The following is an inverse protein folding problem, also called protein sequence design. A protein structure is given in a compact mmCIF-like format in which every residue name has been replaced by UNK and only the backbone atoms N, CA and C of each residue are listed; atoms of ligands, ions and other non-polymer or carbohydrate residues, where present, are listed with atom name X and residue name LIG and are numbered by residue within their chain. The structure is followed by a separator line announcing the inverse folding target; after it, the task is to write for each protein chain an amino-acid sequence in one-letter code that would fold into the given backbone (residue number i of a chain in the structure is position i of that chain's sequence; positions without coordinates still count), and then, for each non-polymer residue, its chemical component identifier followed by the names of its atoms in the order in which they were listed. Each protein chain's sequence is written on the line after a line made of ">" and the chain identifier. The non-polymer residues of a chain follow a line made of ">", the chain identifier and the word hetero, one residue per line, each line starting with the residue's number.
data_IF_153921833804
#
_entry.id   IF_153921833804
#
_cell.length_a   1.000
_cell.length_b   1.000
_cell.length_c   1.000
_cell.angle_alpha   90.00
_cell.angle_beta   90.00
_cell.angle_gamma   90.00
#
_symmetry.space_group_name_H-M   'P 1'
#
loop_
_entity.id
_entity.type
_entity.pdbx_description
1 polymer ?
#
# COMPACT_ATOMS: atom_id res chain seq x y z
N UNK A 1 -20.14 3.41 6.46
CA UNK A 1 -21.31 3.73 5.01
C UNK A 1 -20.36 3.22 3.54
N UNK A 2 -21.15 3.15 2.78
CA UNK A 2 -20.65 2.90 1.52
C UNK A 2 -19.86 4.37 1.07
N UNK A 3 -18.34 3.65 0.74
CA UNK A 3 -17.27 5.08 0.34
C UNK A 3 -17.76 5.30 -1.06
N UNK A 4 -18.76 5.90 -1.72
CA UNK A 4 -19.53 5.83 -2.66
C UNK A 4 -18.88 7.16 -3.68
N UNK A 5 -17.70 7.65 -3.23
CA UNK A 5 -17.37 8.89 -3.88
C UNK A 5 -15.44 8.10 -4.08
N UNK A 6 -14.99 7.00 -3.17
CA UNK A 6 -13.80 6.34 -2.80
C UNK A 6 -13.21 5.90 -4.47
N UNK A 7 -12.11 6.44 -5.38
CA UNK A 7 -11.90 6.12 -6.34
C UNK A 7 -11.19 4.32 -6.63
N UNK A 8 -11.22 4.35 -7.67
CA UNK A 8 -11.07 2.66 -7.95
C UNK A 8 -9.36 1.95 -7.79
N UNK A 9 -10.48 0.63 -7.18
CA UNK A 9 -8.83 -0.30 -7.41
C UNK A 9 -8.69 -0.34 -9.00
N UNK A 10 -7.51 -0.04 -9.66
CA UNK A 10 -7.06 -0.54 -11.18
C UNK A 10 -5.96 -1.28 -10.97
N UNK A 11 -5.52 -2.21 -11.87
CA UNK A 11 -4.55 -2.81 -12.51
C UNK A 11 -3.71 -2.22 -13.67
N UNK A 12 -2.43 -1.33 -14.10
CA UNK A 12 -2.21 -0.99 -14.98
C UNK A 12 -0.53 -1.00 -14.73
N UNK A 13 0.44 -0.69 -15.73
CA UNK A 13 1.53 -0.21 -15.78
C UNK A 13 1.31 1.71 -15.58
N UNK A 14 1.91 2.17 -15.02
CA UNK A 14 1.83 3.79 -14.65
C UNK A 14 3.37 4.09 -13.34
N UNK A 15 3.58 5.29 -14.20
CA UNK A 15 5.02 5.38 -13.97
C UNK A 15 5.11 7.08 -12.84
N UNK A 16 3.84 7.10 -12.95
CA UNK A 16 3.23 8.59 -12.52
C UNK A 16 2.47 8.05 -11.23
N UNK A 17 2.92 8.63 -9.93
CA UNK A 17 1.70 8.00 -8.82
C UNK A 17 2.16 8.77 -7.33
N UNK A 18 1.49 8.72 -6.38
CA UNK A 18 2.24 8.70 -4.93
C UNK A 18 1.55 7.77 -4.39
N UNK A 19 3.52 6.80 -3.84
CA UNK A 19 3.30 5.40 -3.03
C UNK A 19 2.92 5.89 -1.93
N UNK A 20 2.18 5.05 -0.93
CA UNK A 20 1.73 5.53 0.34
C UNK A 20 1.81 4.52 0.99
N UNK A 21 2.07 4.68 2.20
CA UNK A 21 1.79 3.70 3.45
C UNK A 21 1.40 3.98 4.72
N UNK A 22 0.71 3.86 5.73
CA UNK A 22 0.05 4.30 6.84
C UNK A 22 0.03 3.42 7.94
N UNK A 23 0.82 4.15 9.24
CA UNK A 23 1.09 3.44 10.25
C UNK A 23 -0.56 3.98 11.18
N UNK A 24 -1.23 3.02 11.94
CA UNK A 24 -2.55 3.07 12.51
C UNK A 24 -2.20 2.68 13.80
N UNK A 25 -3.20 2.86 14.37
CA UNK A 25 -3.72 2.08 16.11
C UNK A 25 -4.49 0.65 16.27
N UNK A 26 -4.84 0.21 14.57
CA UNK A 26 -5.66 -0.84 14.32
C UNK A 26 -6.25 -0.75 13.19
N UNK A 27 -7.03 -1.71 12.51
CA UNK A 27 -8.01 -1.64 11.39
C UNK A 27 -9.21 -1.10 11.02
N UNK A 28 -9.80 -1.08 12.03
CA UNK A 28 -11.34 0.12 11.77
C UNK A 28 -10.73 1.72 11.88
N UNK A 29 -11.33 1.86 10.42
CA UNK A 29 -11.20 3.54 9.69
C UNK A 29 -12.39 4.17 10.83
N UNK A 30 -13.17 3.73 12.19
CA UNK A 30 -13.89 4.62 13.09
C UNK A 30 -13.56 4.14 14.07
N UNK A 31 -12.40 3.69 14.64
CA UNK A 31 -12.21 3.68 16.16
C UNK A 31 -10.39 3.49 16.17
N UNK A 32 -9.46 3.49 14.98
CA UNK A 32 -8.49 3.45 15.30
C UNK A 32 -8.22 4.97 14.43
N UNK A 33 -6.95 5.08 14.79
CA UNK A 33 -6.12 6.77 14.02
C UNK A 33 -5.06 6.30 13.53
N UNK A 34 -4.89 7.27 12.51
CA UNK A 34 -3.09 7.11 11.73
C UNK A 34 -2.34 7.69 12.75
N UNK A 35 -1.13 7.07 12.87
CA UNK A 35 0.20 7.48 13.66
C UNK A 35 1.53 7.99 12.92
N UNK A 36 1.61 7.38 11.44
CA UNK A 36 2.52 8.09 10.44
C UNK A 36 1.82 8.18 9.01
N UNK A 37 2.18 9.09 8.17
CA UNK A 37 1.84 8.60 7.26
C UNK A 37 2.89 9.09 5.91
N UNK A 38 3.95 8.17 5.64
CA UNK A 38 4.80 7.39 4.70
C UNK A 38 4.37 7.78 3.26
N UNK A 39 4.66 8.67 2.35
CA UNK A 39 4.45 8.90 0.91
C UNK A 39 5.69 9.27 0.05
N UNK A 40 5.66 8.81 -0.84
CA UNK A 40 6.63 9.15 -1.84
C UNK A 40 5.90 9.40 -3.67
N UNK A 41 5.89 10.40 -4.18
CA UNK A 41 5.87 11.21 -5.28
C UNK A 41 6.43 10.38 -6.58
N UNK A 42 6.47 10.20 -7.39
CA UNK A 42 7.19 9.10 -8.50
C UNK A 42 6.47 10.01 -9.77
N UNK A 43 7.52 10.08 -10.51
CA UNK A 43 7.28 10.78 -12.39
C UNK A 43 8.22 10.15 -12.77
N UNK A 44 8.08 9.93 -13.81
CA UNK A 44 8.59 8.77 -14.91
C UNK A 44 9.37 7.85 -14.27
N UNK A 45 8.85 7.04 -13.23
CA UNK A 45 9.42 5.96 -12.75
C UNK A 45 10.23 6.43 -11.06
N UNK A 46 11.17 7.27 -11.04
CA UNK A 46 11.95 7.89 -10.39
C UNK A 46 11.48 8.74 -8.81
N UNK A 47 11.79 8.58 -7.85
CA UNK A 47 11.32 9.16 -6.48
C UNK A 47 11.75 11.33 -6.63
N UNK A 48 10.38 11.60 -6.89
CA UNK A 48 10.69 13.43 -7.44
C UNK A 48 10.50 14.40 -5.51
N UNK A 49 9.97 13.41 -5.26
CA UNK A 49 9.34 14.19 -3.86
C UNK A 49 9.02 13.32 -2.47
N UNK A 50 9.31 13.40 -1.20
CA UNK A 50 9.10 12.23 -0.35
C UNK A 50 8.16 13.47 0.69
N UNK A 51 7.03 12.69 1.57
CA UNK A 51 6.21 12.85 2.54
C UNK A 51 6.73 12.23 3.73
N UNK A 52 7.05 12.63 4.80
CA UNK A 52 6.77 11.92 6.20
C UNK A 52 6.18 12.83 7.44
N UNK A 53 5.27 12.08 8.17
CA UNK A 53 4.73 13.22 9.29
C UNK A 53 3.74 12.12 10.33
N UNK A 54 4.62 12.18 11.43
CA UNK A 54 4.17 11.32 12.72
C UNK A 54 2.79 11.92 12.91
N UNK A 55 1.70 11.67 13.56
CA UNK A 55 0.92 11.89 13.95
C UNK A 55 0.54 11.74 15.16
N UNK A 56 0.08 12.98 16.01
CA UNK A 56 -0.60 12.46 17.73
C UNK A 56 -2.29 11.80 17.65
N UNK A 57 -2.38 10.75 17.89
CA UNK A 57 -3.67 10.57 17.90
C UNK A 57 -4.81 11.00 19.13
N UNK A 58 -3.59 11.62 19.56
CA UNK A 58 -4.62 12.49 21.24
C UNK A 58 -4.76 11.55 22.48
N UNK A 59 -4.45 10.44 22.66
CA UNK A 59 -4.51 9.38 23.51
C UNK A 59 -3.36 8.14 23.30
N UNK A 60 -3.10 7.45 25.09
CA UNK A 60 -2.00 6.91 24.81
C UNK A 60 -2.14 5.67 23.92
N UNK A 61 -0.61 5.70 22.97
CA UNK A 61 -0.61 4.13 22.17
C UNK A 61 -0.53 3.45 22.70
N UNK A 62 -1.16 2.10 22.90
CA UNK A 62 -1.21 0.73 23.58
C UNK A 62 0.21 0.35 23.06
N UNK A 63 0.91 -0.75 24.21
CA UNK A 63 1.81 -0.84 24.19
C UNK A 63 1.89 -2.24 22.94
N UNK A 64 1.26 -2.88 22.74
CA UNK A 64 1.10 -4.06 21.29
C UNK A 64 1.04 -3.09 20.37
N UNK A 65 0.61 -1.87 19.38
CA UNK A 65 0.90 -1.14 18.67
C UNK A 65 2.45 -0.46 18.53
N UNK A 66 2.82 -0.04 19.81
CA UNK A 66 4.12 0.79 19.62
C UNK A 66 5.60 -0.57 19.89
N UNK A 67 4.76 -2.10 20.00
CA UNK A 67 5.85 -2.95 19.73
C UNK A 67 5.70 -3.33 18.07
N UNK A 68 4.67 -3.77 17.89
CA UNK A 68 4.19 -3.65 16.07
C UNK A 68 4.42 -2.50 15.20
N UNK A 69 4.11 -1.01 15.25
CA UNK A 69 4.78 -0.27 14.31
C UNK A 69 6.01 0.15 14.74
N UNK A 70 6.85 -0.04 15.66
CA UNK A 70 7.65 0.67 16.49
C UNK A 70 7.53 2.30 17.05
N UNK A 71 6.15 3.21 16.59
CA UNK A 71 5.95 4.11 17.35
C UNK A 71 5.12 4.48 18.80
N UNK A 72 6.45 4.45 19.49
CA UNK A 72 5.67 5.27 20.51
C UNK A 72 5.27 6.77 20.79
N UNK A 73 4.49 6.69 22.45
CA UNK A 73 4.31 7.87 22.75
C UNK A 73 4.86 9.12 22.73
N UNK A 74 6.46 8.76 23.25
CA UNK A 74 7.18 9.73 23.11
C UNK A 74 7.75 10.48 21.79
N UNK A 75 7.43 9.52 20.75
CA UNK A 75 7.55 10.19 19.09
C UNK A 75 6.48 10.86 18.92
N UNK A 76 5.36 10.55 19.34
CA UNK A 76 3.94 11.55 19.12
C UNK A 76 3.40 12.31 19.86
N UNK A 77 4.09 12.80 20.93
CA UNK A 77 3.46 13.61 21.83
C UNK A 77 3.77 14.82 21.88
N UNK A 78 4.55 15.34 20.86
CA UNK A 78 4.94 17.05 19.98
C UNK A 78 4.43 16.63 18.68
N UNK A 79 3.83 15.55 18.27
CA UNK A 79 3.65 15.57 17.01
C UNK A 79 2.40 16.56 16.38
N UNK A 80 1.79 17.12 15.54
CA UNK A 80 0.62 17.26 15.39
C UNK A 80 -0.67 16.61 15.06
N UNK A 81 -1.56 16.96 15.23
CA UNK A 81 -3.09 15.77 15.52
C UNK A 81 -3.31 15.80 13.76
N UNK A 82 -4.04 14.35 13.50
CA UNK A 82 -4.19 14.09 12.37
C UNK A 82 -5.15 15.64 11.25
N UNK A 83 -5.83 16.42 11.91
CA UNK A 83 -6.78 17.39 11.46
C UNK A 83 -5.84 18.50 10.92
N UNK A 84 -4.87 18.83 11.52
CA UNK A 84 -3.89 19.28 11.34
C UNK A 84 -3.09 19.25 10.24
N UNK A 85 -2.81 17.97 10.03
CA UNK A 85 -1.77 17.07 9.29
C UNK A 85 -2.41 17.01 7.48
N UNK A 86 -4.06 15.97 7.75
CA UNK A 86 -4.73 15.83 6.57
C UNK A 86 -5.38 16.48 5.37
N UNK A 87 -5.02 18.03 5.89
CA UNK A 87 -5.70 18.94 4.71
C UNK A 87 -4.22 18.83 3.93
N UNK A 88 -3.03 19.56 4.74
CA UNK A 88 -1.67 19.68 3.99
C UNK A 88 -1.43 18.18 3.12
N UNK A 89 -1.35 16.75 3.57
CA UNK A 89 -1.38 15.69 3.01
C UNK A 89 -2.49 15.71 1.94
N UNK A 90 -3.35 16.32 1.52
CA UNK A 90 -4.45 15.94 0.56
C UNK A 90 -4.31 16.87 -0.46
N UNK A 91 -3.89 18.07 -0.01
CA UNK A 91 -3.22 19.13 -0.94
C UNK A 91 -2.18 18.59 -1.87
N UNK A 92 -1.10 18.23 -1.14
CA UNK A 92 0.04 17.61 -1.24
C UNK A 92 0.16 16.57 -2.48
N UNK A 93 -0.95 15.04 -2.34
CA UNK A 93 -1.14 14.31 -3.18
C UNK A 93 -2.39 14.60 -3.92
N UNK A 94 -2.80 15.42 -4.06
CA UNK A 94 -3.76 16.11 -5.24
C UNK A 94 -4.47 15.32 -5.94
N UNK A 95 -4.74 15.23 -6.91
CA UNK A 95 -5.32 14.18 -8.07
C UNK A 95 -4.29 12.95 -8.59
N UNK A 96 -3.23 12.80 -8.09
CA UNK A 96 -2.21 11.93 -8.20
C UNK A 96 -2.74 10.55 -7.81
N UNK A 97 -2.29 9.38 -8.66
CA UNK A 97 -2.67 8.02 -8.57
C UNK A 97 -2.32 7.60 -6.87
N UNK A 98 -2.62 6.78 -6.43
CA UNK A 98 -2.05 6.49 -5.06
C UNK A 98 -1.41 4.73 -5.93
N UNK A 99 -0.24 4.51 -5.16
CA UNK A 99 0.54 3.33 -5.57
C UNK A 99 0.66 3.02 -3.11
N UNK A 100 0.48 1.52 -3.44
CA UNK A 100 0.60 0.76 -1.95
C UNK A 100 0.75 -0.83 -2.07
N UNK A 101 0.97 -1.12 -0.50
CA UNK A 101 0.69 -2.75 -0.43
C UNK A 101 -0.40 -2.94 0.26
N UNK A 102 -1.43 -3.56 -0.36
CA UNK A 102 -2.68 -3.85 0.81
C UNK A 102 -3.56 -2.75 0.59
N UNK A 103 -2.95 -1.49 -0.41
CA UNK A 103 -3.25 0.45 -0.02
C UNK A 103 -4.41 0.65 -0.01
N UNK A 104 -5.88 -0.56 -0.42
CA UNK A 104 -7.18 -0.01 -0.04
C UNK A 104 -7.58 -0.24 1.15
N UNK A 105 -6.45 -0.39 2.08
CA UNK A 105 -6.30 -0.33 3.80
C UNK A 105 -6.76 1.41 3.98
N UNK A 106 -4.98 1.34 3.72
CA UNK A 106 -4.71 3.19 3.46
C UNK A 106 -5.80 4.29 3.08
N UNK A 107 -6.19 3.88 1.62
CA UNK A 107 -7.23 4.80 1.08
C UNK A 107 -8.56 4.69 1.97
N UNK A 108 -8.73 3.58 2.66
CA UNK A 108 -9.68 3.73 3.70
C UNK A 108 -9.85 4.55 4.75
N UNK A 109 -8.73 4.72 5.26
CA UNK A 109 -8.32 5.42 6.58
C UNK A 109 -8.23 6.65 5.69
N UNK A 110 -7.37 7.58 4.83
CA UNK A 110 -7.95 8.32 4.20
C UNK A 110 -8.93 9.02 4.17
N UNK A 111 -9.97 8.14 3.33
CA UNK A 111 -11.19 8.46 3.12
C UNK A 111 -12.36 8.96 4.21
N UNK A 112 -12.11 8.15 4.97
CA UNK A 112 -13.04 8.08 6.39
C UNK A 112 -12.60 9.25 7.34
N UNK A 113 -11.48 9.76 7.51
CA UNK A 113 -10.76 10.24 8.05
C UNK A 113 -10.93 11.81 7.53
N UNK A 114 -10.71 11.92 5.76
CA UNK A 114 -11.23 13.23 5.13
C UNK A 114 -12.76 13.48 5.14
N UNK A 115 -13.51 12.36 4.78
CA UNK A 115 -14.97 13.01 5.11
C UNK A 115 -15.44 13.56 6.47
N UNK A 116 -14.82 12.85 7.08
CA UNK A 116 -14.75 13.10 9.22
C UNK A 116 -14.36 14.29 9.41
N UNK A 117 -13.14 14.62 9.43
CA UNK A 117 -12.42 15.99 9.74
C UNK A 117 -12.80 17.04 8.82
N UNK A 118 -12.91 17.11 7.54
CA UNK A 118 -12.77 18.07 5.98
C UNK A 118 -14.23 18.25 5.28
N UNK A 119 -14.87 16.84 5.15
CA UNK A 119 -16.12 16.72 4.12
C UNK A 119 -15.67 16.74 2.81
N UNK A 120 -14.25 16.15 2.91
CA UNK A 120 -13.96 15.94 1.60
C UNK A 120 -13.68 14.36 1.19
N UNK A 121 -13.34 14.36 0.16
CA UNK A 121 -13.98 12.95 -0.47
C UNK A 121 -12.27 12.66 -1.15
N UNK A 122 -11.78 11.47 -0.77
CA UNK A 122 -10.84 11.05 -1.25
C UNK A 122 -10.84 10.08 -2.89
N UNK A 123 -10.91 10.81 -4.06
CA UNK A 123 -11.58 9.78 -5.24
C UNK A 123 -10.38 9.85 -6.04
N UNK A 124 -9.43 9.71 -5.49
CA UNK A 124 -8.06 9.05 -6.20
C UNK A 124 -7.99 7.63 -6.51
N UNK A 125 -8.04 7.00 -7.77
CA UNK A 125 -7.53 6.17 -8.48
C UNK A 125 -6.24 5.23 -7.58
N UNK A 126 -6.35 3.88 -7.15
CA UNK A 126 -5.20 3.44 -6.61
C UNK A 126 -4.73 1.92 -7.20
N UNK A 127 -3.51 1.79 -7.22
CA UNK A 127 -2.99 0.62 -7.65
C UNK A 127 -2.24 -0.02 -6.66
N UNK A 128 -3.17 -1.68 -6.17
CA UNK A 128 -2.83 -2.21 -4.79
C UNK A 128 -1.81 -3.41 -5.39
N UNK A 129 -0.57 -3.42 -4.77
CA UNK A 129 0.15 -4.32 -5.28
C UNK A 129 0.46 -5.66 -5.12
N UNK A 130 -0.34 -5.53 -3.74
CA UNK A 130 -1.07 -7.16 -3.17
C UNK A 130 -1.39 -7.96 -4.27
N UNK A 131 -2.98 -7.29 -4.81
CA UNK A 131 -3.89 -7.90 -5.79
C UNK A 131 -2.83 -7.52 -7.25
N UNK A 132 -1.60 -6.87 -7.81
CA UNK A 132 -1.08 -7.62 -8.31
C UNK A 132 0.06 -8.66 -8.14
N UNK A 133 0.60 -8.65 -6.38
CA UNK A 133 1.22 -9.93 -6.51
C UNK A 133 0.47 -10.96 -6.59
N UNK A 134 -1.00 -11.18 -5.89
CA UNK A 134 -1.83 -12.89 -6.00
C UNK A 134 -1.66 -12.92 -7.28
N UNK A 135 -2.14 -12.03 -8.32
CA UNK A 135 -2.30 -12.09 -9.49
C UNK A 135 -1.05 -12.73 -10.93
N UNK A 136 0.00 -12.52 -9.73
CA UNK A 136 1.32 -13.30 -10.64
C UNK A 136 1.97 -14.50 -9.75
N UNK A 137 1.13 -14.37 -8.65
CA UNK A 137 1.81 -15.80 -7.65
C UNK A 137 0.25 -16.03 -7.03
N UNK A 138 -0.52 -16.59 -7.74
CA UNK A 138 -2.48 -16.97 -7.50
C UNK A 138 -1.88 -18.56 -5.87
N UNK A 139 -0.88 -19.48 -6.18
CA UNK A 139 -0.25 -20.57 -5.41
C UNK A 139 0.77 -19.91 -4.17
N UNK A 140 1.16 -18.90 -4.08
CA UNK A 140 1.62 -18.58 -3.13
C UNK A 140 1.12 -18.20 -1.64
N UNK A 141 1.34 -19.18 -0.57
CA UNK A 141 0.80 -19.16 0.48
C UNK A 141 0.49 -17.63 1.15
N UNK A 142 1.32 -16.59 1.09
CA UNK A 142 1.70 -15.20 1.27
C UNK A 142 2.36 -14.51 0.65
N UNK A 143 1.92 -13.26 0.53
CA UNK A 143 2.18 -12.13 -0.42
C UNK A 143 2.28 -11.06 0.38
N UNK A 144 2.71 -10.79 1.31
CA UNK A 144 2.95 -9.84 2.42
C UNK A 144 4.05 -8.45 1.49
N UNK A 145 4.03 -7.67 1.75
CA UNK A 145 5.35 -6.90 1.39
C UNK A 145 6.85 -7.64 1.75
N UNK A 146 6.74 -8.38 3.45
CA UNK A 146 7.73 -8.72 3.80
C UNK A 146 8.13 -10.15 2.98
N UNK A 147 7.37 -10.60 2.53
CA UNK A 147 7.88 -11.98 1.36
C UNK A 147 8.26 -11.56 0.23
N UNK A 148 7.62 -10.73 -0.54
CA UNK A 148 7.62 -10.28 -1.87
C UNK A 148 9.33 -9.49 -2.12
N UNK A 149 9.62 -8.77 -0.66
CA UNK A 149 10.69 -8.17 -1.07
C UNK A 149 11.89 -9.40 -0.97
N UNK A 150 11.78 -10.47 0.20
CA UNK A 150 12.47 -11.56 0.20
C UNK A 150 12.66 -12.10 -1.24
N UNK A 151 11.28 -12.77 -1.49
CA UNK A 151 11.08 -13.28 -3.09
C UNK A 151 11.36 -12.54 -4.60
N UNK A 152 11.72 -11.62 -4.12
CA UNK A 152 12.58 -10.93 -5.14
C UNK A 152 13.57 -10.33 -4.93
N UNK A 153 13.98 -10.82 -3.98
CA UNK A 153 15.84 -10.16 -3.08
C UNK A 153 15.75 -8.77 -3.23
N UNK A 154 14.95 -8.09 -2.70
CA UNK A 154 15.08 -6.66 -2.30
C UNK A 154 15.13 -6.30 -1.38
N UNK A 155 15.13 -7.20 -0.19
CA UNK A 155 15.31 -7.00 1.17
C UNK A 155 15.17 -7.66 2.16
N UNK A 156 16.27 -8.26 2.86
CA UNK A 156 16.30 -9.12 4.26
C UNK A 156 15.11 -9.12 5.16
N UNK A 157 14.66 -7.78 4.96
CA UNK A 157 13.30 -7.59 6.00
C UNK A 157 12.65 -6.45 6.26
N UNK A 158 11.31 -6.65 6.67
CA UNK A 158 10.51 -4.84 6.61
C UNK A 158 10.93 -4.07 7.33
N UNK A 159 11.09 -3.06 7.38
CA UNK A 159 11.53 -2.10 8.19
C UNK A 159 10.42 -1.49 9.39
N UNK A 160 9.11 -1.51 9.29
CA UNK A 160 8.75 -0.99 10.10
C UNK A 160 8.16 0.62 10.05
N UNK A 161 8.91 1.06 8.79
CA UNK A 161 9.19 2.77 8.64
C UNK A 161 8.05 3.13 7.72
N UNK A 162 7.05 3.98 7.73
CA UNK A 162 6.30 4.28 6.41
C UNK A 162 7.09 4.61 5.36
N UNK A 163 8.07 5.57 5.45
CA UNK A 163 8.94 6.12 4.39
C UNK A 163 9.88 4.90 3.76
N UNK A 164 10.69 4.04 4.38
CA UNK A 164 10.81 2.61 3.89
C UNK A 164 10.62 1.58 3.22
N UNK A 165 9.39 1.59 4.06
CA UNK A 165 8.36 0.01 3.47
C UNK A 165 7.49 0.82 2.09
N UNK A 166 7.39 1.98 1.89
CA UNK A 166 7.25 2.71 0.64
C UNK A 166 8.02 2.43 -0.48
N UNK A 167 9.20 2.66 -0.03
CA UNK A 167 10.35 2.37 -1.06
C UNK A 167 10.25 0.94 -1.48
N UNK A 168 10.25 -0.19 -0.53
CA UNK A 168 9.98 -1.38 -0.96
C UNK A 168 9.01 -1.92 -1.75
N UNK A 169 7.71 -0.80 -1.62
CA UNK A 169 7.06 -1.08 -2.50
C UNK A 169 6.62 -1.05 -3.90
N UNK A 170 7.79 0.35 -3.98
CA UNK A 170 7.70 1.03 -5.16
C UNK A 170 9.11 -0.24 -5.72
N UNK A 171 9.65 -0.21 -5.08
CA UNK A 171 10.80 -1.62 -5.89
C UNK A 171 9.91 -2.95 -5.94
N UNK A 172 8.85 -3.39 -5.63
CA UNK A 172 7.96 -4.51 -5.57
C UNK A 172 7.55 -4.46 -6.55
N UNK A 173 6.66 -3.19 -6.72
CA UNK A 173 6.24 -3.04 -8.07
C UNK A 173 6.68 -3.17 -9.26
N UNK A 174 7.43 -2.33 -9.51
CA UNK A 174 9.11 -1.96 -10.31
C UNK A 174 9.50 -3.18 -11.07
N UNK A 175 9.64 -4.28 -9.96
CA UNK A 175 10.08 -5.75 -10.22
C UNK A 175 9.07 -6.13 -11.10
N UNK A 176 7.73 -6.15 -10.67
CA UNK A 176 6.61 -6.79 -11.05
C UNK A 176 5.94 -6.78 -12.51
N UNK A 177 6.01 -5.07 -12.62
CA UNK A 177 6.36 -4.93 -14.38
C UNK A 177 7.30 -4.97 -14.99
N UNK A 178 8.42 -5.49 -14.96
CA UNK A 178 9.60 -5.80 -15.54
C UNK A 178 9.39 -7.00 -15.75
N UNK A 179 9.35 -7.80 -14.45
CA UNK A 179 8.63 -9.39 -15.17
C UNK A 179 7.17 -9.83 -15.48
N UNK A 180 6.47 -8.87 -15.80
CA UNK A 180 5.68 -9.01 -16.65
C UNK A 180 5.77 -8.74 -18.43
N UNK A 181 6.08 -7.55 -18.03
CA UNK A 181 6.80 -7.32 -19.60
C UNK A 181 7.94 -8.61 -20.49
N UNK A 182 9.00 -8.66 -19.32
CA UNK A 182 9.91 -9.99 -19.84
C UNK A 182 9.35 -11.31 -20.32
N UNK A 183 7.91 -11.69 -19.48
CA UNK A 183 7.40 -12.76 -19.76
C UNK A 183 5.73 -12.70 -20.57
N UNK A 184 5.87 -11.93 -21.05
CA UNK A 184 4.85 -11.28 -21.69
C UNK A 184 3.29 -11.58 -21.69
N UNK A 185 3.54 -11.23 -20.21
CA UNK A 185 1.99 -11.18 -19.11
C UNK A 185 1.61 -9.81 -19.34
N UNK A 186 0.43 -9.65 -20.10
CA UNK A 186 -0.80 -8.51 -20.10
C UNK A 186 -1.20 -8.41 -18.96
N UNK A 187 -2.03 -7.26 -18.55
CA UNK A 187 -2.88 -6.84 -17.43
C UNK A 187 -3.81 -7.48 -17.72
N UNK A 188 -4.92 -7.87 -16.82
CA UNK A 188 -6.08 -8.37 -17.27
C UNK A 188 -6.96 -7.31 -18.47
N UNK A 189 -7.92 -7.71 -19.38
CA UNK A 189 -8.23 -7.06 -20.28
C UNK A 189 -9.71 -5.99 -19.68
N UNK A 190 -9.76 -5.84 -18.47
CA UNK A 190 -10.69 -5.31 -17.54
C UNK A 190 -9.46 -4.83 -16.62
N UNK A 191 -9.56 -3.77 -16.10
CA UNK A 191 -8.52 -2.99 -15.26
C UNK A 191 -9.17 -3.90 -13.75
N UNK A 192 -9.35 -4.90 -13.34
CA UNK A 192 -9.76 -5.26 -12.81
C UNK A 192 -11.49 -5.34 -11.73
N UNK A 193 -12.18 -4.59 -12.49
CA UNK A 193 -13.60 -4.54 -12.12
C UNK A 193 -14.21 -5.49 -13.05
N UNK A 194 -15.29 -6.41 -12.11
CA UNK A 194 -15.70 -7.13 -12.76
C UNK A 194 -16.84 -8.10 -11.68
N UNK A 195 -17.46 -7.54 -12.44
CA UNK A 195 -18.99 -6.88 -11.78
C UNK A 195 -20.66 -7.91 -12.50
N UNK A 196 -21.70 -7.59 -11.98
CA UNK A 196 -23.48 -7.81 -11.74
C UNK A 196 -23.64 -7.01 -11.53
N UNK A 197 -25.50 -7.38 -11.90
CA UNK A 197 -26.94 -6.38 -11.51
C UNK A 197 -27.12 -6.45 -10.64
N UNK A 198 -26.60 -6.58 -9.64
CA UNK A 198 -27.59 -7.06 -8.10
C UNK A 198 -27.19 -5.95 -6.61
N UNK A 199 -27.73 -4.75 -6.79
CA UNK A 199 -27.00 -4.61 -5.16
C UNK A 199 -27.40 -4.61 -3.86
N UNK A 200 -26.47 -5.11 -3.68
CA UNK A 200 -26.60 -5.73 -2.17
C UNK A 200 -27.09 -5.44 -1.20
N UNK A 201 -27.21 -4.25 -0.99
CA UNK A 201 -27.64 -3.42 0.12
C UNK A 201 -28.50 -2.13 -0.64
N UNK A 202 -29.69 -2.22 -0.38
CA UNK A 202 -31.07 -1.21 -0.22
C UNK A 202 -31.37 -0.70 1.21
N UNK A 203 -30.99 0.10 1.75
CA UNK A 203 -31.37 0.60 3.36
C UNK A 203 -30.64 0.02 4.11
N UNK A 204 -31.22 0.71 4.95
CA UNK A 204 -30.63 0.54 6.59
C UNK A 204 -30.71 -0.47 7.68
N UNK A 205 -31.73 -1.78 7.09
CA UNK A 205 -32.18 -2.92 7.34
C UNK A 205 -32.33 -3.88 6.13
N UNK A 206 -31.39 -4.84 5.90
CA UNK A 206 -31.76 -6.12 5.25
C UNK A 206 -30.18 -6.85 5.08
N UNK A 207 -30.22 -8.17 5.45
CA UNK A 207 -29.08 -8.75 5.47
C UNK A 207 -28.59 -9.23 4.05
N UNK A 208 -27.55 -9.11 3.88
CA UNK A 208 -26.66 -10.08 2.70
C UNK A 208 -27.31 -11.06 2.20
N UNK A 209 -28.20 -11.10 1.53
CA UNK A 209 -28.95 -12.17 0.10
C UNK A 209 -28.00 -12.62 -0.43
N UNK A 210 -27.08 -13.62 0.09
CA UNK A 210 -25.78 -14.72 0.05
C UNK A 210 -26.40 -15.94 -0.97
N UNK A 211 -26.73 -15.20 -2.40
CA UNK A 211 -27.08 -15.83 -3.24
C UNK A 211 -26.65 -17.57 -3.07
N UNK A 212 -27.52 -18.37 -3.43
CA UNK A 212 -27.07 -20.04 -3.46
C UNK A 212 -25.86 -20.49 -4.71
N UNK A 213 -25.51 -21.12 -4.67
CA UNK A 213 -24.17 -21.38 -5.17
C UNK A 213 -24.73 -22.05 -7.24
N UNK A 214 -23.90 -21.27 -8.05
CA UNK A 214 -24.13 -21.09 -9.19
C UNK A 214 -22.50 -21.62 -9.91
N UNK A 215 -22.40 -19.82 -10.31
CA UNK A 215 -20.99 -19.00 -10.87
C UNK A 215 -20.39 -18.61 -10.13
N UNK A 216 -19.98 -18.80 -8.68
CA UNK A 216 -18.86 -18.39 -7.58
C UNK A 216 -17.70 -18.34 -8.15
N UNK A 217 -17.11 -16.84 -8.45
CA UNK A 217 -15.99 -16.47 -8.85
C UNK A 217 -15.12 -16.08 -7.24
N UNK A 218 -14.04 -17.00 -7.55
CA UNK A 218 -12.95 -16.68 -5.41
C UNK A 218 -12.18 -15.36 -5.91
N UNK A 219 -12.25 -14.74 -4.78
CA UNK A 219 -12.43 -13.45 -4.73
C UNK A 219 -10.74 -13.54 -4.04
N UNK A 220 -9.94 -12.66 -4.60
CA UNK A 220 -8.40 -12.75 -4.14
C UNK A 220 -8.10 -12.24 -2.90
N UNK A 221 -8.85 -11.73 -2.06
CA UNK A 221 -8.65 -11.31 -0.54
C UNK A 221 -9.70 -12.51 0.16
N UNK A 222 -10.22 -13.31 -0.07
CA UNK A 222 -11.14 -14.09 0.16
C UNK A 222 -10.21 -15.80 0.57
N UNK A 223 -10.04 -15.72 -1.09
CA UNK A 223 -9.59 -17.46 -1.67
C UNK A 223 -8.23 -17.97 -0.75
N UNK A 224 -8.82 -18.89 -0.20
CA UNK A 224 -7.49 -19.54 0.74
C UNK A 224 -7.52 -19.02 2.45
N UNK A 225 -7.70 -17.81 2.04
CA UNK A 225 -7.79 -17.08 3.40
C UNK A 225 -8.96 -17.69 4.87
N UNK A 226 -8.35 -17.94 6.11
CA UNK A 226 -9.26 -18.45 7.06
C UNK A 226 -9.56 -17.50 7.71
N UNK A 227 -10.65 -17.48 7.94
CA UNK A 227 -11.48 -16.30 8.99
C UNK A 227 -12.16 -17.00 10.10
N UNK A 228 -11.87 -16.41 11.59
CA UNK A 228 -12.57 -16.68 12.55
C UNK A 228 -12.94 -15.79 13.38
N UNK A 229 -14.39 -16.11 14.13
CA UNK A 229 -15.23 -15.03 14.64
C UNK A 229 -15.00 -15.17 15.48
N UNK A 230 -15.25 -14.09 16.32
CA UNK A 230 -15.60 -14.16 18.31
C UNK A 230 -16.40 -12.50 18.42
N UNK A 231 -16.98 -12.76 19.90
CA UNK A 231 -17.64 -11.73 19.98
C UNK A 231 -19.06 -11.83 19.31
N UNK A 232 -19.84 -10.83 19.69
CA UNK A 232 -21.32 -10.95 18.76
C UNK A 232 -21.34 -9.94 17.68
N UNK A 233 -22.03 -10.39 16.20
CA UNK A 233 -22.03 -9.69 15.18
C UNK A 233 -23.24 -8.58 15.77
N UNK A 234 -23.73 -7.55 14.87
CA UNK A 234 -24.97 -6.76 15.21
C UNK A 234 -24.80 -6.71 13.86
N UNK A 235 -24.85 -6.44 12.60
CA UNK A 235 -25.40 -6.17 11.23
C UNK A 235 -25.83 -7.56 10.65
N UNK A 236 -25.02 -8.88 10.59
CA UNK A 236 -25.08 -10.20 10.05
C UNK A 236 -25.14 -11.15 11.24
N UNK A 237 -26.15 -12.14 11.31
CA UNK A 237 -25.66 -13.52 11.30
C UNK A 237 -24.34 -14.46 11.62
N UNK A 238 -23.72 -14.87 12.48
CA UNK A 238 -22.26 -15.27 12.24
C UNK A 238 -22.28 -16.68 11.20
N UNK A 239 -23.74 -17.14 10.69
CA UNK A 239 -23.80 -17.95 10.32
C UNK A 239 -23.77 -17.34 8.86
N UNK A 240 -24.34 -16.36 8.44
CA UNK A 240 -24.68 -15.61 7.01
C UNK A 240 -23.30 -14.83 7.09
N UNK A 241 -22.17 -14.43 8.13
CA UNK A 241 -21.01 -13.91 7.41
C UNK A 241 -19.91 -15.44 7.24
N UNK A 242 -20.02 -16.35 7.91
CA UNK A 242 -19.35 -17.66 7.51
C UNK A 242 -19.71 -17.86 6.05
N UNK A 243 -21.10 -18.14 5.69
CA UNK A 243 -21.28 -18.27 4.04
C UNK A 243 -20.78 -17.32 3.52
N UNK A 244 -20.90 -15.91 3.38
CA UNK A 244 -20.18 -15.15 2.54
C UNK A 244 -18.74 -15.64 2.55
N UNK A 245 -18.15 -16.09 3.91
CA UNK A 245 -16.28 -15.99 3.11
C UNK A 245 -16.42 -17.29 2.41
N UNK A 246 -16.89 -18.82 2.72
CA UNK A 246 -17.29 -19.86 2.12
C UNK A 246 -17.44 -19.29 0.37
N UNK A 247 -18.07 -18.60 -0.23
CA UNK A 247 -18.99 -17.98 -1.30
C UNK A 247 -17.52 -17.36 -1.85
N UNK A 248 -16.74 -16.90 -1.59
CA UNK A 248 -15.41 -16.34 -1.70
C UNK A 248 -14.47 -16.95 -2.28
N UNK A 249 -14.45 -18.10 -1.50
CA UNK A 249 -13.58 -18.76 -1.62
C UNK A 249 -12.29 -19.54 -0.47
N UNK A 250 -12.79 -18.37 0.88
CA UNK A 250 -12.31 -18.41 2.49
C UNK A 250 -12.52 -19.41 3.40
N UNK A 251 -12.20 -20.08 4.11
CA UNK A 251 -11.93 -20.57 4.92
C UNK A 251 -12.17 -20.26 6.54
N UNK A 252 -13.49 -20.74 7.27
CA UNK A 252 -14.18 -20.69 8.76
C UNK A 252 -13.10 -21.69 9.92
N UNK A 253 -12.52 -20.81 9.70
CA UNK A 253 -12.07 -21.23 11.41
C UNK A 253 -12.77 -21.30 12.56
N UNK A 254 -12.70 -22.46 13.37
CA UNK A 254 -13.08 -22.70 14.93
C UNK A 254 -12.14 -22.08 15.92
N UNK A 255 -10.85 -21.74 15.89
CA UNK A 255 -10.11 -21.32 16.77
C UNK A 255 -8.89 -20.55 15.90
N UNK A 256 -8.08 -19.18 16.92
CA UNK A 256 -7.25 -18.63 16.22
C UNK A 256 -5.79 -19.55 16.46
N UNK A 257 -5.25 -20.09 15.08
CA UNK A 257 -3.74 -21.12 14.86
C UNK A 257 -2.93 -20.36 13.92
N UNK A 258 -1.62 -20.83 13.74
CA UNK A 258 -1.12 -20.03 12.35
C UNK A 258 -1.44 -20.03 11.23
N UNK A 259 -2.40 -20.56 10.42
CA UNK A 259 -3.25 -20.50 9.57
C UNK A 259 -4.32 -19.53 9.52
N UNK A 260 -4.62 -18.49 10.65
CA UNK A 260 -5.46 -17.93 10.64
C UNK A 260 -5.09 -16.56 10.34
N UNK A 261 -5.56 -16.12 8.92
CA UNK A 261 -5.31 -14.60 8.33
C UNK A 261 -6.25 -13.58 9.05
N UNK A 262 -7.42 -13.97 9.52
CA UNK A 262 -8.67 -13.14 9.98
C UNK A 262 -8.84 -13.19 11.04
N UNK A 263 -8.74 -12.51 11.89
CA UNK A 263 -9.82 -12.59 13.46
C UNK A 263 -11.25 -11.33 13.07
N UNK A 264 -12.20 -11.47 13.00
CA UNK A 264 -13.49 -10.44 13.25
C UNK A 264 -14.28 -10.76 14.35
N UNK A 265 -14.28 -9.64 15.00
CA UNK A 265 -14.55 -9.24 16.17
C UNK A 265 -15.82 -8.46 15.93
N UNK A 266 -17.10 -8.48 16.71
CA UNK A 266 -18.36 -7.59 16.53
C UNK A 266 -17.91 -6.18 17.47
N UNK A 267 -18.05 -5.01 16.56
CA UNK A 267 -17.69 -3.48 16.94
C UNK A 267 -17.49 -3.07 18.53
N UNK A 268 -18.62 -3.52 19.69
CA UNK A 268 -18.80 -4.16 20.89
C UNK A 268 -17.37 -4.65 21.56
N UNK A 269 -17.42 -5.48 21.04
CA UNK A 269 -16.22 -6.48 21.53
C UNK A 269 -14.79 -5.95 20.81
N UNK A 270 -14.70 -5.51 19.87
CA UNK A 270 -13.47 -4.45 19.37
C UNK A 270 -13.54 -3.13 20.35
N UNK A 271 -14.25 -2.61 20.06
CA UNK A 271 -13.93 -1.01 21.77
C UNK A 271 -13.70 -2.09 22.67
N UNK A 272 -14.19 -2.71 23.22
CA UNK A 272 -13.57 -3.29 24.61
C UNK A 272 -12.67 -3.55 25.04
N UNK A 273 -12.05 -4.48 23.47
CA UNK A 273 -10.79 -4.65 23.58
C UNK A 273 -9.33 -3.83 23.32
N UNK A 274 -9.60 -2.55 22.36
CA UNK A 274 -9.25 -1.43 22.80
C UNK A 274 -9.45 -0.77 23.82
N UNK A 275 -10.23 -0.85 24.67
CA UNK A 275 -10.32 -0.47 26.14
C UNK A 275 -9.47 -1.45 27.10
N UNK A 276 -9.01 -2.11 26.65
CA UNK A 276 -8.36 -3.58 27.79
C UNK A 276 -9.15 -5.01 27.71
N UNK A 277 -10.13 -4.92 27.78
CA UNK A 277 -11.48 -6.30 27.79
C UNK A 277 -11.12 -6.94 26.69
N UNK A 278 -9.86 -7.56 26.92
CA UNK A 278 -9.48 -8.48 25.29
C UNK A 278 -10.08 -9.78 25.33
N UNK A 279 -10.77 -10.53 24.41
CA UNK A 279 -10.60 -12.04 24.47
C UNK A 279 -9.41 -12.81 24.72
N UNK A 280 -9.49 -13.90 25.05
CA UNK A 280 -8.64 -15.16 25.21
C UNK A 280 -8.16 -15.39 23.70
N UNK A 281 -9.24 -15.59 22.49
CA UNK A 281 -8.73 -15.06 21.13
C UNK A 281 -8.42 -14.21 20.58
N UNK A 282 -8.60 -12.85 21.18
CA UNK A 282 -7.52 -11.71 20.44
C UNK A 282 -6.24 -11.65 21.28
N UNK A 283 -5.87 -12.12 22.99
CA UNK A 283 -4.69 -12.43 22.99
C UNK A 283 -3.67 -13.41 22.32
N UNK A 284 -4.75 -14.44 21.71
CA UNK A 284 -3.59 -15.82 20.75
C UNK A 284 -3.36 -14.62 19.51
N UNK A 285 -4.57 -13.93 18.68
CA UNK A 285 -3.89 -13.52 17.71
C UNK A 285 -2.61 -12.04 17.94
N UNK A 286 -2.66 -11.66 18.96
CA UNK A 286 -1.93 -10.66 19.15
C UNK A 286 -0.65 -11.13 19.24
N UNK A 287 -0.42 -12.10 20.27
CA UNK A 287 0.51 -12.99 20.30
C UNK A 287 1.47 -14.13 18.66
N UNK A 288 0.44 -14.18 17.99
CA UNK A 288 1.18 -14.51 16.76
C UNK A 288 1.40 -13.76 15.72
N UNK A 289 0.43 -11.94 15.84
CA UNK A 289 1.10 -11.24 14.90
C UNK A 289 2.15 -10.84 15.31
N UNK A 290 2.49 -10.41 16.96
CA UNK A 290 4.24 -9.88 17.22
C UNK A 290 5.10 -11.63 16.83
N UNK A 291 4.51 -12.32 16.91
CA UNK A 291 5.78 -13.73 15.89
C UNK A 291 5.67 -13.52 14.20
N UNK A 292 5.63 -12.64 13.61
CA UNK A 292 5.14 -12.41 12.66
C UNK A 292 4.45 -13.07 11.61
N UNK A 293 3.30 -14.24 12.33
CA UNK A 293 2.06 -14.78 11.46
C UNK A 293 1.12 -13.35 10.62
N UNK A 294 0.79 -14.30 9.93
CA UNK A 294 -0.13 -13.38 8.95
C UNK A 294 -1.36 -13.23 9.67
N UNK A 295 -1.84 -12.45 10.47
CA UNK A 295 -2.60 -12.79 10.99
C UNK A 295 -3.50 -10.90 11.15
N UNK A 296 -4.17 -10.40 11.01
CA UNK A 296 -5.18 -9.40 11.45
C UNK A 296 -6.35 -9.37 11.65
N UNK A 297 -6.29 -8.57 12.95
CA UNK A 297 -7.33 -8.46 13.74
C UNK A 297 -8.70 -7.12 13.32
N UNK A 298 -9.88 -7.47 13.06
CA UNK A 298 -10.47 -6.81 11.97
C UNK A 298 -12.19 -6.51 12.87
N UNK A 299 -12.80 -5.11 13.39
CA UNK A 299 -14.05 -5.06 13.71
C UNK A 299 -14.96 -5.77 12.44
N UNK A 300 -16.12 -6.04 12.91
CA UNK A 300 -16.86 -6.64 11.89
C UNK A 300 -17.75 -5.45 10.63
N UNK A 301 -17.64 -4.08 11.31
CA UNK A 301 -17.68 -2.79 10.20
C UNK A 301 -16.67 -3.05 8.70
N UNK A 302 -15.34 -3.42 9.42
CA UNK A 302 -14.21 -3.93 8.46
C UNK A 302 -14.37 -5.02 7.68
N UNK A 303 -15.19 -5.93 7.87
CA UNK A 303 -15.27 -7.18 7.32
C UNK A 303 -15.98 -7.01 6.39
N UNK A 304 -17.32 -6.05 6.53
CA UNK A 304 -18.63 -5.69 5.66
C UNK A 304 -18.09 -4.89 4.94
N UNK A 305 -16.72 -3.64 5.11
CA UNK A 305 -16.14 -3.37 4.27
C UNK A 305 -15.62 -4.22 3.11
N UNK A 306 -14.54 -5.19 3.63
CA UNK A 306 -14.17 -6.34 2.72
C UNK A 306 -15.04 -7.03 1.88
N UNK A 307 -16.24 -7.19 2.02
CA UNK A 307 -17.59 -8.14 1.74
C UNK A 307 -18.04 -7.19 0.77
N UNK A 308 -17.96 -5.47 0.83
CA UNK A 308 -18.57 -4.16 0.15
C UNK A 308 -17.31 -4.19 -1.31
N UNK A 309 -16.69 -4.42 -0.94
CA UNK A 309 -15.42 -4.07 -1.99
C UNK A 309 -15.43 -5.36 -3.06
N UNK A 310 -15.44 -6.80 -2.56
CA UNK A 310 -15.62 -8.04 -3.15
C UNK A 310 -16.81 -8.01 -3.92
N UNK A 311 -18.02 -7.45 -3.50
CA UNK A 311 -19.12 -7.26 -4.39
C UNK A 311 -19.42 -5.66 -5.16
N UNK A 312 -18.73 -4.88 -4.92
CA UNK A 312 -18.56 -3.77 -5.80
C UNK A 312 -17.60 -4.05 -7.09
N UNK A 313 -16.91 -5.00 -6.77
CA UNK A 313 -15.94 -5.60 -7.95
C UNK A 313 -17.40 -6.25 -8.60
N UNK A 314 -18.15 -6.69 -7.76
CA UNK A 314 -19.59 -7.59 -8.16
C UNK A 314 -20.60 -6.97 -9.09
N UNK A 315 -20.58 -5.32 -9.26
CA UNK A 315 -21.55 -4.57 -9.44
C UNK A 315 -21.94 -4.07 -11.21
N UNK A 316 -21.29 -3.17 -11.29
CA UNK A 316 -21.34 -2.41 -13.31
C UNK A 316 -20.80 -2.98 -14.24
N UNK A 317 -21.49 -4.42 -14.75
CA UNK A 317 -20.87 -4.91 -15.59
C UNK A 317 -22.08 -5.17 -16.82
N UNK A 318 -22.88 -5.73 -16.09
CA UNK A 318 -24.16 -5.83 -16.69
C UNK A 318 -25.41 -4.84 -17.70
N UNK A 319 -25.09 -3.84 -16.88
CA UNK A 319 -25.48 -2.46 -17.31
C UNK A 319 -25.19 -2.26 -18.63
N UNK A 320 -24.09 -2.56 -18.90
CA UNK A 320 -23.31 -2.50 -20.51
C UNK A 320 -23.65 -2.84 -21.56
N UNK A 321 -24.50 -4.26 -21.12
CA UNK A 321 -24.96 -5.08 -22.18
C UNK A 321 -26.55 -4.80 -22.72
N UNK A 322 -27.28 -4.13 -22.16
CA UNK A 322 -28.35 -3.72 -22.77
C UNK A 322 -28.80 -2.50 -22.72
N UNK A 323 -28.98 -1.91 -23.98
CA UNK A 323 -29.44 -1.09 -24.57
C UNK A 323 -29.02 -0.85 -26.27
N UNK A 324 -28.70 -1.18 -27.22
CA UNK A 324 -28.78 -1.11 -28.94
C UNK A 324 -30.95 -0.96 -29.19
N UNK A 325 -30.57 0.10 -29.33
CA UNK A 325 -32.53 0.49 -29.42
C UNK A 325 -32.44 1.96 -29.36
N UNK A 326 -32.66 3.05 -30.70
CA UNK A 326 -33.09 3.85 -31.19
C UNK A 326 -33.21 5.56 -30.64
N UNK A 327 -33.04 5.89 -32.13
CA UNK A 327 -32.69 7.52 -31.75
C UNK A 327 -33.88 8.35 -31.30
N UNK A 328 -33.49 9.28 -30.67
CA UNK A 328 -34.06 10.85 -31.25
C UNK A 328 -32.84 12.10 -30.31
N UNK A 329 -32.81 13.02 -31.82
CA UNK A 329 -32.63 14.40 -31.59
C UNK A 329 -33.18 15.55 -30.89
N UNK A 330 -32.28 16.17 -30.00
CA UNK A 330 -32.87 17.49 -29.53
C UNK A 330 -31.23 18.39 -29.28
N UNK A 331 -31.25 19.49 -29.80
CA UNK A 331 -30.36 20.60 -29.63
C UNK A 331 -30.81 21.99 -28.94
N UNK A 332 -29.67 22.26 -27.80
CA UNK A 332 -29.90 23.52 -27.36
C UNK A 332 -28.92 23.80 -26.40
N UNK A 333 -28.22 25.19 -26.76
CA UNK A 333 -27.28 25.89 -26.34
C UNK A 333 -27.90 26.63 -25.03
N UNK A 334 -26.81 26.83 -24.32
CA UNK A 334 -26.21 28.30 -23.21
C UNK A 334 -24.99 28.18 -22.79
N UNK A 335 -23.99 28.20 -22.83
CA UNK A 335 -23.62 29.70 -22.60
C UNK A 335 -24.22 30.78 -21.39
N UNK A 336 -23.02 30.62 -21.13
CA UNK A 336 -23.13 31.38 -19.07
C UNK A 336 -21.62 31.37 -18.70
N UNK A 337 -20.66 32.10 -18.82
CA UNK A 337 -19.97 33.26 -18.58
C UNK A 337 -19.01 33.16 -17.32
N UNK A 338 -17.76 33.44 -17.37
CA UNK A 338 -16.79 33.53 -15.73
C UNK A 338 -17.03 34.72 -15.63
N UNK A 339 -17.69 35.05 -13.97
CA UNK A 339 -16.64 35.87 -12.98
C UNK A 339 -16.15 35.67 -11.98
N UNK A 340 -14.71 36.12 -11.55
CA UNK A 340 -13.87 36.08 -10.75
C UNK A 340 -13.59 36.55 -9.25
N UNK A 341 -12.97 36.31 -8.57
CA UNK A 341 -12.16 37.13 -7.50
C UNK A 341 -12.84 36.83 -6.12
N UNK A 342 -12.25 36.04 -5.18
CA UNK A 342 -13.20 36.42 -3.70
C UNK A 342 -11.54 36.32 -3.52
N UNK A 343 -10.66 37.22 -2.72
CA UNK A 343 -9.49 37.10 -1.79
C UNK A 343 -8.96 36.91 -0.74
N UNK A 344 -8.92 34.92 -0.41
CA UNK A 344 -8.81 34.88 1.13
C UNK A 344 -7.34 34.40 0.93
N UNK A 345 -6.65 35.16 1.91
CA UNK A 345 -5.05 34.82 2.51
C UNK A 345 -4.68 33.05 2.81
N UNK A 346 -3.56 33.11 2.18
CA UNK A 346 -3.35 31.74 2.35
C UNK A 346 -2.03 31.84 3.41
N UNK A 347 -2.65 31.08 4.16
CA UNK A 347 -1.42 30.57 5.37
C UNK A 347 -0.03 29.93 5.04
N UNK A 348 0.73 30.61 4.76
CA UNK A 348 2.07 30.36 4.02
C UNK A 348 2.50 29.02 5.68
N UNK A 349 2.39 28.01 5.53
CA UNK A 349 2.85 26.61 6.08
C UNK A 349 4.94 26.52 6.10
N UNK A 350 5.39 27.18 7.00
CA UNK A 350 6.82 27.26 6.80
C UNK A 350 7.83 25.79 6.52
N UNK A 351 7.77 25.15 5.73
CA UNK A 351 8.34 24.09 5.99
C UNK A 351 9.88 24.36 4.94
N UNK A 352 10.48 25.02 5.91
CA UNK A 352 12.05 25.35 5.39
C UNK A 352 13.22 23.99 5.19
N UNK A 353 12.98 22.98 4.63
CA UNK A 353 13.82 22.21 4.18
C UNK A 353 14.21 21.90 2.61
N UNK A 354 15.34 21.59 2.14
CA UNK A 354 16.35 21.94 0.69
C UNK A 354 15.24 20.68 -0.09
N UNK A 355 15.08 21.32 -1.36
CA UNK A 355 15.30 20.54 -2.70
C UNK A 355 16.74 19.53 -2.35
N UNK A 356 16.91 18.48 -2.57
CA UNK A 356 17.98 17.27 -2.74
C UNK A 356 18.18 17.57 -3.90
N UNK A 357 19.27 18.10 -4.16
CA UNK A 357 20.07 18.35 -5.30
C UNK A 357 21.72 17.54 -5.62
N UNK A 358 21.63 16.31 -5.23
CA UNK A 358 23.01 14.88 -5.58
C UNK A 358 22.58 13.95 -5.99
N UNK A 359 23.23 14.46 -7.56
CA UNK A 359 24.03 13.27 -8.43
C UNK A 359 24.99 12.83 -8.29
N UNK A 360 25.03 12.00 -7.73
CA UNK A 360 26.10 11.02 -6.98
C UNK A 360 26.84 9.53 -7.87
N UNK A 361 27.85 9.07 -8.00
CA UNK A 361 27.91 7.92 -8.74
C UNK A 361 28.90 6.65 -7.78
N UNK A 362 28.10 5.62 -8.03
CA UNK A 362 28.83 4.48 -7.82
C UNK A 362 29.11 3.14 -8.62
N UNK A 363 29.96 3.12 -8.79
CA UNK A 363 30.91 2.30 -10.01
C UNK A 363 30.35 0.38 -9.54
N UNK A 364 29.76 0.01 -10.15
CA UNK A 364 29.29 -1.37 -9.95
C UNK A 364 29.95 -2.25 -11.34
N UNK A 365 31.05 -2.85 -10.41
CA UNK A 365 31.57 -4.00 -11.23
C UNK A 365 31.03 -5.07 -12.07
N UNK A 366 31.85 -5.12 -13.24
CA UNK A 366 30.72 -6.43 -14.32
C UNK A 366 31.31 -7.41 -14.14
N UNK A 367 30.89 -8.45 -13.11
CA UNK A 367 30.80 -9.81 -12.95
C UNK A 367 30.78 -10.81 -14.16
N UNK A 368 31.86 -11.45 -14.71
CA UNK A 368 31.73 -12.34 -16.05
C UNK A 368 31.04 -13.70 -15.80
N UNK A 369 30.17 -13.83 -14.90
CA UNK A 369 29.06 -15.26 -15.11
C UNK A 369 27.65 -15.28 -14.60
N UNK A 370 26.67 -14.21 -15.00
CA UNK A 370 26.11 -13.42 -14.81
C UNK A 370 25.07 -12.97 -16.14
N UNK A 371 24.09 -13.84 -15.88
CA UNK A 371 23.24 -12.79 -17.55
C UNK A 371 22.84 -11.26 -17.55
N UNK A 372 22.92 -10.56 -16.49
CA UNK A 372 22.19 -9.78 -16.48
C UNK A 372 23.38 -8.18 -15.70
N UNK A 373 23.46 -7.29 -16.90
CA UNK A 373 24.81 -6.85 -16.86
C UNK A 373 23.97 -5.12 -17.01
N UNK A 374 24.67 -3.84 -16.50
CA UNK A 374 24.42 -2.80 -16.38
C UNK A 374 24.34 -2.59 -18.20
N UNK A 375 24.70 -2.79 -19.11
CA UNK A 375 24.45 -2.91 -20.83
C UNK A 375 22.93 -3.02 -21.07
N UNK A 376 22.54 -4.15 -20.55
CA UNK A 376 20.96 -4.45 -20.95
C UNK A 376 20.06 -3.42 -20.30
N UNK A 377 20.16 -2.47 -19.83
CA UNK A 377 19.80 -1.30 -19.48
C UNK A 377 19.89 0.08 -20.80
N UNK A 378 18.99 0.98 -20.85
CA UNK A 378 19.19 2.18 -21.51
C UNK A 378 19.99 2.80 -20.49
N UNK A 379 21.11 4.13 -21.25
CA UNK A 379 21.61 5.11 -20.49
C UNK A 379 20.09 6.09 -20.08
N UNK A 380 20.23 6.14 -18.55
CA UNK A 380 19.59 7.60 -18.00
C UNK A 380 18.04 6.87 -17.30
N UNK A 381 18.63 4.84 -17.51
CA UNK A 381 16.92 3.98 -17.17
C UNK A 381 17.51 4.53 -15.43
N UNK A 382 16.29 4.42 -15.05
CA UNK A 382 16.19 4.63 -13.79
C UNK A 382 15.44 3.58 -12.76
N UNK A 383 16.02 3.26 -12.03
CA UNK A 383 16.41 1.38 -11.64
C UNK A 383 15.79 1.63 -9.85
N UNK A 384 15.58 0.72 -9.56
CA UNK A 384 15.17 0.77 -7.72
C UNK A 384 16.17 -0.23 -7.39
N UNK A 385 16.94 -0.33 -6.53
CA UNK A 385 18.12 -1.30 -6.33
C UNK A 385 17.95 -1.16 -4.30
N UNK A 386 18.81 -2.28 -4.45
CA UNK A 386 18.75 -2.88 -2.63
C UNK A 386 20.40 -2.37 -2.23
N UNK A 387 20.43 -1.41 -1.28
CA UNK A 387 21.93 -1.11 -1.10
C UNK A 387 22.42 -2.35 0.20
N UNK A 388 23.30 -2.93 0.49
CA UNK A 388 23.49 -3.64 1.62
C UNK A 388 25.30 -3.37 1.74
N UNK A 389 24.98 -3.07 3.32
CA UNK A 389 27.05 -2.47 3.63
C UNK A 389 27.28 -3.96 3.51
N UNK A 390 28.35 -4.38 2.81
CA UNK A 390 29.47 -5.59 2.89
C UNK A 390 30.70 -5.13 3.03
N UNK A 391 31.78 -6.18 3.67
CA UNK A 391 33.23 -5.65 4.47
C UNK A 391 33.59 -6.94 3.12
N UNK A 392 34.27 -6.48 2.58
CA UNK A 392 34.94 -7.18 1.59
C UNK A 392 36.57 -7.09 1.92
N UNK A 393 37.30 -7.68 1.61
CA UNK A 393 39.13 -7.20 2.19
C UNK A 393 39.01 -5.98 3.52
N UNK A 394 38.67 -6.14 4.15
CA UNK A 394 38.20 -5.46 5.15
C UNK A 394 37.81 -3.47 4.89
N UNK A 395 37.47 -3.87 3.59
CA UNK A 395 36.88 -2.00 2.85
C UNK A 395 35.35 -2.45 3.24
N UNK A 396 35.10 -1.43 3.16
CA UNK A 396 33.14 -1.15 2.87
C UNK A 396 33.03 -1.05 1.54
N UNK A 397 31.93 -1.90 1.36
CA UNK A 397 31.80 -1.80 0.01
C UNK A 397 29.49 -1.39 -0.13
N UNK A 398 29.30 -1.79 -0.59
CA UNK A 398 27.86 -1.53 -1.25
C UNK A 398 27.67 -2.92 -2.59
N UNK A 399 27.04 -3.47 -1.78
CA UNK A 399 26.01 -4.68 -2.40
C UNK A 399 24.80 -4.31 -3.30
N UNK A 400 24.82 -4.28 -4.75
CA UNK A 400 23.74 -3.89 -5.16
C UNK A 400 23.05 -4.44 -5.57
N UNK A 401 21.86 -5.07 -5.21
CA UNK A 401 20.82 -5.81 -5.97
C UNK A 401 19.93 -5.03 -7.10
N UNK A 402 19.99 -5.83 -8.59
CA UNK A 402 19.12 -5.49 -9.39
C UNK A 402 18.52 -6.67 -10.20
N UNK A 403 17.35 -6.70 -10.46
CA UNK A 403 16.42 -7.53 -10.81
C UNK A 403 16.79 -8.86 -9.79
N UNK A 404 17.22 -8.95 -8.63
CA UNK A 404 17.36 -9.95 -7.86
C UNK A 404 18.50 -10.65 -8.03
N UNK A 405 19.71 -10.17 -8.96
CA UNK A 405 20.96 -10.67 -9.35
C UNK A 405 21.95 -9.28 -8.14
N UNK A 406 22.46 -10.36 -7.33
CA UNK A 406 23.21 -9.12 -6.10
C UNK A 406 24.48 -8.91 -7.18
N UNK A 407 25.03 -7.26 -6.84
CA UNK A 407 26.36 -7.25 -7.36
C UNK A 407 26.90 -6.56 -6.39
N UNK A 408 28.42 -6.23 -6.24
CA UNK A 408 29.41 -5.46 -5.41
C UNK A 408 29.91 -4.20 -6.49
N UNK A 409 29.20 -3.16 -5.50
CA UNK A 409 29.63 -1.80 -6.03
C UNK A 409 30.86 -0.96 -5.12
N UNK A 410 31.50 -0.47 -5.59
CA UNK A 410 32.53 0.36 -5.11
C UNK A 410 32.89 1.77 -5.24
N UNK A 411 32.29 1.87 -3.95
CA UNK A 411 32.01 3.69 -3.88
C UNK A 411 33.94 3.93 -3.93
N UNK A 412 33.85 4.69 -5.07
CA UNK A 412 35.01 5.60 -5.38
C UNK A 412 36.34 5.91 -4.10
N UNK A 413 37.60 5.62 -4.40
CA UNK A 413 38.14 5.95 -3.12
C UNK A 413 37.97 7.23 -2.38
N UNK A 414 37.89 8.19 -3.47
CA UNK A 414 37.91 9.90 -3.15
C UNK A 414 36.53 10.01 -2.35
N UNK A 415 35.54 9.19 -2.47
CA UNK A 415 34.40 9.51 -1.71
C UNK A 415 34.52 9.13 -0.44
N UNK A 416 34.92 7.66 -0.15
CA UNK A 416 34.56 6.68 0.95
C UNK A 416 34.41 7.35 2.21
N UNK A 417 35.49 8.63 2.52
CA UNK A 417 35.46 8.78 3.76
C UNK A 417 33.94 10.03 4.03
N UNK A 418 33.40 10.65 2.85
CA UNK A 418 32.04 11.13 3.17
C UNK A 418 31.03 10.40 2.89
N UNK A 419 31.00 9.18 2.38
CA UNK A 419 29.82 8.29 2.51
C UNK A 419 29.72 6.94 3.83
N UNK A 420 30.90 6.84 3.64
CA UNK A 420 30.88 5.39 4.94
C UNK A 420 29.90 5.63 6.02
N UNK A 421 29.48 7.20 6.37
CA UNK A 421 28.05 6.86 7.85
C UNK A 421 27.25 7.15 6.97
N UNK A 422 26.93 7.22 5.29
CA UNK A 422 25.72 7.32 4.89
C UNK A 422 25.66 5.89 4.11
N UNK A 423 26.25 4.78 4.37
CA UNK A 423 26.43 3.44 3.79
C UNK A 423 25.55 2.68 5.08
N UNK A 424 23.91 2.68 4.72
CA UNK A 424 22.99 2.19 5.54
C UNK A 424 23.55 0.78 6.80
N UNK A 425 23.23 0.68 7.61
CA UNK A 425 23.88 -0.57 9.13
C UNK A 425 22.98 -1.61 8.54
N UNK A 426 21.98 -1.55 7.65
CA UNK A 426 21.06 -2.47 7.49
C UNK A 426 20.47 -2.31 6.13
N UNK A 427 20.06 -3.46 4.97
CA UNK A 427 19.47 -3.42 3.62
C UNK A 427 18.59 -2.03 3.54
N UNK A 428 18.81 -1.18 2.71
CA UNK A 428 17.99 0.36 2.27
C UNK A 428 17.95 0.09 0.49
N UNK A 429 16.49 0.52 0.66
CA UNK A 429 16.20 0.47 -1.02
C UNK A 429 16.41 2.33 -1.64
N UNK A 430 16.98 2.34 -2.60
CA UNK A 430 17.16 3.43 -3.33
C UNK A 430 17.01 3.48 -4.38
N UNK A 431 16.65 4.47 -5.56
CA UNK A 431 16.78 4.80 -6.81
C UNK A 431 17.81 5.10 -7.01
N UNK A 432 17.96 4.53 -8.06
CA UNK A 432 19.33 4.59 -9.28
C UNK A 432 19.02 4.86 -10.52
N UNK A 433 19.90 5.52 -10.90
CA UNK A 433 20.33 5.66 -12.47
C UNK A 433 21.50 5.35 -13.41
N UNK A 434 21.25 4.67 -14.04
CA UNK A 434 22.00 3.97 -15.23
C UNK A 434 22.89 5.23 -16.07
N UNK A 435 24.21 5.44 -15.32
CA UNK A 435 25.31 6.59 -16.22
C UNK A 435 26.36 5.82 -16.79
N UNK A 436 27.21 6.84 -17.27
CA UNK A 436 28.82 6.43 -17.40
C UNK A 436 29.72 7.42 -16.20
N UNK A 437 30.78 6.58 -16.06
CA UNK A 437 31.78 6.97 -15.37
C UNK A 437 32.80 7.54 -16.14
N UNK A 438 34.06 8.15 -15.27
CA UNK A 438 35.02 9.28 -15.81
C UNK A 438 35.81 8.11 -16.46
N UNK A 439 36.03 7.03 -16.36
CA UNK A 439 36.75 6.30 -17.24
C UNK A 439 35.74 5.66 -18.48
N UNK A 440 34.57 5.61 -18.84
CA UNK A 440 33.64 5.38 -20.04
C UNK A 440 32.96 3.72 -19.88
N UNK A 441 33.29 3.75 -18.11
CA UNK A 441 32.50 2.51 -17.69
C UNK A 441 30.71 2.59 -17.07
N UNK A 442 29.91 2.00 -17.48
CA UNK A 442 28.60 1.65 -17.02
C UNK A 442 28.31 1.73 -15.49
N UNK A 443 27.59 2.35 -15.04
CA UNK A 443 27.63 3.02 -13.27
C UNK A 443 26.18 2.99 -12.92
N UNK A 444 26.19 2.85 -11.55
CA UNK A 444 25.11 3.47 -11.30
C UNK A 444 25.20 4.80 -10.40
N UNK A 445 24.19 5.90 -10.71
CA UNK A 445 24.25 7.13 -9.75
C UNK A 445 22.90 6.79 -8.74
N UNK A 446 23.59 6.88 -7.48
CA UNK A 446 22.29 6.63 -6.43
C UNK A 446 22.08 8.03 -5.83
N UNK A 447 20.63 8.13 -5.96
CA UNK A 447 19.71 8.61 -5.12
C UNK A 447 19.64 8.20 -3.53
N UNK A 448 20.42 8.66 -2.97
CA UNK A 448 20.11 8.22 -1.51
C UNK A 448 19.70 9.60 -0.45
N UNK A 449 19.19 9.24 0.54
CA UNK A 449 18.44 9.75 1.40
C UNK A 449 19.71 10.67 1.97
N UNK A 450 19.17 11.84 2.38
CA UNK A 450 20.34 12.45 3.37
C UNK A 450 20.75 12.41 4.68
#
# INVERSE_FOLDING_TARGET
>A
MPREYKGASILASKDDYVSLDLETTGFDTRQDDILEIGAIRVRDGKPVERYEQLVNPGYAIPIFITNLTGISNDMVKDAPVLADVLPVFLDWLGDDLILGHNVNFDVNFLYDSAETLLGRSVSNDFIDTLRLARYLYPKERHNRLSDLIVRFNIAETQSHRSIADVEQTVACYQWMLRYMAENGISFPDKDGRRYSDTPLFRGKDQLLRVMPQGDITPDPAFDGMTFVFTGALKKMTRSSAQQAVINLGGINGKTVTKDTNYLVTGSTDYNASLKGAKSSKWLKAEKLRLAGQDINIISEDVFYDMLGDSVSVISMAAETSSNDGELRSASSRAKGTVVSEGAGGFLNAKTKKKELKGDETVTVDSHPLQRLTLEDFPLDASLWVTLKNVVIDNEPQISVTINGSVRVGRIPEILREKYAAMIPSKDAVAAATVAIDENGNRCLRLSLPE
#
